data_IF_695675611134
#
_entry.id   IF_695675611134
#
_cell.length_a   1.000
_cell.length_b   1.000
_cell.length_c   1.000
_cell.angle_alpha   90.00
_cell.angle_beta   90.00
_cell.angle_gamma   90.00
#
_symmetry.space_group_name_H-M   'P 1'
#
loop_
_entity.id
_entity.type
_entity.pdbx_description
1 polymer ?
#
# COMPACT_ATOMS: atom_id res chain seq x y z
N UNK A 1 20.26 -2.15 -2.46
CA UNK A 1 19.60 -0.92 -2.36
C UNK A 1 19.31 -0.90 -4.14
N UNK A 2 17.91 -1.05 -4.38
CA UNK A 2 17.42 -1.29 -5.57
C UNK A 2 16.87 0.26 -6.41
N UNK A 3 18.30 0.54 -7.53
CA UNK A 3 18.36 1.63 -8.26
C UNK A 3 17.09 1.86 -9.26
N UNK A 4 16.67 0.09 -9.61
CA UNK A 4 16.40 -0.05 -10.69
C UNK A 4 14.74 -0.53 -10.49
N UNK A 5 14.29 0.36 -9.25
CA UNK A 5 12.87 -0.61 -8.24
C UNK A 5 12.77 -1.05 -7.70
N UNK A 6 11.77 -2.14 -6.94
CA UNK A 6 11.91 -3.60 -6.22
C UNK A 6 11.02 -4.29 -7.40
N UNK A 7 10.77 -5.41 -7.47
CA UNK A 7 10.57 -6.64 -8.39
C UNK A 7 9.38 -6.76 -8.01
N UNK A 8 7.78 -5.97 -8.36
CA UNK A 8 6.50 -5.77 -7.93
C UNK A 8 5.58 -7.40 -7.50
N UNK A 9 6.38 -8.46 -8.54
CA UNK A 9 6.09 -9.78 -8.72
C UNK A 9 6.68 -10.43 -7.68
N UNK A 10 7.05 -9.91 -6.22
CA UNK A 10 7.28 -10.75 -4.81
C UNK A 10 6.92 -10.15 -3.89
N UNK A 11 6.93 -10.97 -3.28
CA UNK A 11 6.37 -10.57 -1.79
C UNK A 11 7.07 -9.65 -0.92
N UNK A 12 6.73 -8.47 -0.82
CA UNK A 12 7.61 -7.14 0.43
C UNK A 12 6.53 -7.29 1.29
N UNK A 13 7.44 -6.89 2.63
CA UNK A 13 6.91 -6.36 3.78
C UNK A 13 6.96 -5.05 3.71
N UNK A 14 5.39 -4.59 4.25
CA UNK A 14 5.04 -3.02 4.20
C UNK A 14 6.20 -2.04 5.37
N UNK A 15 6.87 -2.71 6.17
CA UNK A 15 8.28 -2.19 6.44
C UNK A 15 9.05 -1.87 5.68
N UNK A 16 8.94 -1.81 4.56
CA UNK A 16 10.08 -1.14 3.63
C UNK A 16 9.73 0.10 3.14
N UNK A 17 8.49 0.49 3.86
CA UNK A 17 7.79 2.29 3.41
C UNK A 17 8.51 3.16 3.61
N UNK A 18 8.95 4.28 2.74
CA UNK A 18 9.55 5.33 2.17
C UNK A 18 8.70 6.70 2.75
N UNK A 19 7.40 6.31 3.10
CA UNK A 19 6.69 7.42 3.12
C UNK A 19 5.71 7.07 4.50
N UNK A 20 5.85 7.73 5.57
CA UNK A 20 4.84 7.22 6.94
C UNK A 20 4.49 8.50 7.39
N UNK A 21 3.24 8.68 7.55
CA UNK A 21 3.01 9.81 8.63
C UNK A 21 2.23 9.41 9.80
N UNK A 22 1.75 10.30 10.35
CA UNK A 22 -0.01 10.21 11.11
C UNK A 22 0.44 9.57 12.59
N UNK A 23 1.89 9.47 12.67
CA UNK A 23 2.67 8.56 13.63
C UNK A 23 2.39 6.91 13.72
N UNK A 24 2.13 6.51 12.65
CA UNK A 24 2.12 5.11 12.40
C UNK A 24 3.58 4.79 12.40
N UNK A 25 3.58 3.21 12.62
CA UNK A 25 5.48 3.04 12.94
C UNK A 25 5.40 1.58 12.79
N UNK A 26 6.97 1.08 12.18
CA UNK A 26 7.21 -0.21 11.63
C UNK A 26 7.57 -0.93 12.85
N UNK A 27 7.27 -2.23 13.04
CA UNK A 27 7.40 -3.11 14.23
C UNK A 27 8.50 -3.52 14.16
N UNK A 28 9.41 -3.28 15.34
CA UNK A 28 11.06 -4.03 15.60
C UNK A 28 10.99 -5.63 15.29
N UNK A 29 11.56 -6.11 14.61
CA UNK A 29 12.11 -7.34 14.89
C UNK A 29 13.20 -7.95 15.66
N UNK A 30 13.19 -8.63 16.51
CA UNK A 30 13.84 -9.55 17.25
C UNK A 30 14.61 -10.70 16.80
N UNK A 31 13.64 -10.89 15.55
CA UNK A 31 14.75 -12.01 15.20
C UNK A 31 15.20 -11.84 13.99
N UNK A 32 16.19 -12.43 13.86
CA UNK A 32 17.53 -12.52 11.95
C UNK A 32 16.36 -13.10 11.00
N UNK A 33 15.79 -13.77 11.19
CA UNK A 33 15.00 -14.47 10.45
C UNK A 33 13.34 -14.14 10.11
N UNK A 34 13.27 -12.66 10.66
CA UNK A 34 12.03 -11.84 10.43
C UNK A 34 11.58 -11.54 8.79
N UNK A 35 10.82 -11.71 7.91
CA UNK A 35 10.91 -11.70 6.68
C UNK A 35 9.71 -10.19 6.86
N UNK A 36 8.88 -10.45 7.47
CA UNK A 36 7.58 -8.98 7.53
C UNK A 36 7.80 -8.05 8.81
N UNK A 37 7.52 -7.11 8.81
CA UNK A 37 7.62 -6.20 9.92
C UNK A 37 6.69 -5.17 9.45
N UNK A 38 5.63 -5.27 10.27
CA UNK A 38 3.66 -4.54 10.01
C UNK A 38 4.36 -3.25 10.08
N UNK A 39 3.37 -2.57 9.67
CA UNK A 39 3.44 -0.80 9.86
C UNK A 39 1.66 -1.34 10.89
N UNK A 40 2.21 -0.72 11.98
CA UNK A 40 1.08 -0.61 13.05
C UNK A 40 0.86 0.91 13.65
N UNK A 41 -0.19 1.19 14.90
CA UNK A 41 -0.59 2.29 14.92
C UNK A 41 -1.11 3.55 13.70
N UNK A 42 -1.83 2.28 12.51
CA UNK A 42 -2.71 2.89 11.49
C UNK A 42 -3.87 3.79 12.36
N UNK A 43 -4.00 4.70 11.89
CA UNK A 43 -5.06 5.53 12.34
C UNK A 43 -6.04 6.62 11.19
N UNK A 44 -6.87 7.41 11.25
CA UNK A 44 -7.28 7.89 10.19
C UNK A 44 -6.44 9.17 10.00
N UNK A 45 -6.07 9.18 8.52
CA UNK A 45 -5.16 10.45 7.96
C UNK A 45 -3.89 9.63 7.78
N UNK A 46 -3.28 8.62 7.85
CA UNK A 46 -2.16 8.00 7.99
C UNK A 46 -1.94 7.51 5.95
N UNK A 47 -0.73 7.87 5.93
CA UNK A 47 -0.63 7.57 4.33
C UNK A 47 1.03 6.63 4.49
N UNK A 48 0.70 5.58 4.33
CA UNK A 48 2.23 4.21 3.87
C UNK A 48 2.26 4.60 2.40
N UNK A 49 3.84 4.40 2.46
CA UNK A 49 4.36 4.58 0.79
C UNK A 49 5.21 4.08 0.71
N UNK A 50 5.35 2.82 -0.83
CA UNK A 50 6.66 2.60 -1.62
C UNK A 50 6.85 2.92 -2.53
N UNK A 51 8.52 3.62 -2.60
CA UNK A 51 8.34 4.30 -3.76
C UNK A 51 8.32 3.88 -4.75
N UNK A 52 9.31 2.87 -5.10
CA UNK A 52 9.45 2.03 -6.79
C UNK A 52 9.31 0.81 -6.95
N UNK A 53 8.34 0.59 -7.10
CA UNK A 53 7.98 -0.82 -8.22
C UNK A 53 8.26 -0.47 -9.57
N UNK A 54 9.09 -1.55 -9.89
CA UNK A 54 9.31 -1.50 -11.84
C UNK A 54 8.47 -2.16 -12.09
N UNK A 55 7.50 -1.51 -13.21
CA UNK A 55 6.46 -2.60 -13.87
C UNK A 55 7.46 -2.36 -15.67
N UNK A 56 8.07 -2.04 -15.66
CA UNK A 56 9.28 -2.54 -16.65
C UNK A 56 9.42 -4.13 -17.10
N UNK A 57 9.49 -4.62 -15.53
CA UNK A 57 9.75 -6.43 -15.41
C UNK A 57 8.50 -7.12 -16.00
N UNK A 58 9.09 -8.31 -16.40
CA UNK A 58 7.81 -9.47 -16.97
C UNK A 58 7.21 -10.22 -15.84
N UNK A 59 5.92 -10.20 -15.89
CA UNK A 59 5.33 -10.56 -14.70
C UNK A 59 5.93 -12.31 -15.26
N UNK A 60 5.72 -12.99 -13.79
CA UNK A 60 5.93 -14.45 -14.05
C UNK A 60 5.08 -15.43 -15.19
N UNK A 61 3.80 -14.80 -14.98
CA UNK A 61 2.92 -15.86 -16.11
C UNK A 61 2.20 -14.50 -16.82
N UNK A 62 1.13 -14.74 -18.02
CA UNK A 62 0.53 -13.94 -18.77
C UNK A 62 -0.88 -14.11 -17.63
N UNK A 63 -1.95 -13.20 -17.45
CA UNK A 63 -2.81 -13.35 -16.86
C UNK A 63 -3.74 -12.09 -16.44
N UNK A 64 -4.46 -12.19 -15.43
CA UNK A 64 -5.25 -10.64 -14.98
C UNK A 64 -4.19 -10.35 -13.84
N UNK A 65 -3.88 -9.17 -13.65
CA UNK A 65 -2.93 -8.82 -12.54
C UNK A 65 -3.83 -8.15 -11.09
N UNK A 66 -3.91 -8.45 -10.66
CA UNK A 66 -3.88 -7.79 -8.98
C UNK A 66 -3.26 -7.51 -7.83
N UNK A 67 -3.47 -6.84 -6.86
CA UNK A 67 -2.62 -5.93 -6.16
C UNK A 67 -3.25 -7.19 -4.57
N UNK A 68 -2.55 -8.04 -4.04
CA UNK A 68 -2.38 -8.14 -2.89
C UNK A 68 -1.80 -7.78 -1.79
N UNK A 69 -2.69 -6.99 -0.74
CA UNK A 69 -2.77 -6.47 0.26
C UNK A 69 -2.67 -7.33 1.76
N UNK A 70 -1.63 -7.86 2.28
CA UNK A 70 -1.81 -8.28 3.45
C UNK A 70 -1.94 -7.53 4.79
N UNK A 71 -3.02 -7.32 5.42
CA UNK A 71 -3.63 -6.73 6.86
C UNK A 71 -4.37 -7.51 7.46
N UNK A 72 -4.42 -6.91 8.80
CA UNK A 72 -4.94 -7.28 9.85
C UNK A 72 -6.07 -6.36 10.53
N UNK A 73 -7.33 -6.54 9.92
CA UNK A 73 -8.27 -5.48 10.51
C UNK A 73 -8.07 -5.15 12.39
N UNK A 74 -8.80 -4.13 12.89
CA UNK A 74 -8.59 -4.12 14.27
C UNK A 74 -10.33 -3.74 14.77
N UNK A 75 -11.25 -4.39 14.20
CA UNK A 75 -12.76 -4.19 14.62
C UNK A 75 -13.00 -2.67 14.04
N UNK A 76 -12.62 -2.02 13.21
CA UNK A 76 -12.71 -0.40 12.79
C UNK A 76 -13.69 -0.69 11.62
N UNK A 77 -14.65 0.32 11.46
CA UNK A 77 -15.22 0.55 10.18
C UNK A 77 -14.02 1.94 9.61
N UNK A 78 -13.33 1.27 8.35
CA UNK A 78 -12.23 2.09 7.75
C UNK A 78 -12.47 1.82 6.20
N UNK A 79 -11.72 2.85 5.42
CA UNK A 79 -11.76 2.56 3.53
C UNK A 79 -9.98 3.05 3.95
N UNK A 80 -9.23 1.97 3.07
CA UNK A 80 -7.86 2.06 2.22
C UNK A 80 -7.88 2.34 1.26
N UNK A 81 -7.99 3.81 0.50
CA UNK A 81 -7.28 4.09 -0.66
C UNK A 81 -6.29 3.55 -1.17
N UNK A 82 -6.09 2.72 -2.14
CA UNK A 82 -4.42 2.25 -2.88
C UNK A 82 -4.44 3.62 -4.18
N UNK A 83 -3.39 4.07 -4.32
CA UNK A 83 -2.91 5.18 -5.15
C UNK A 83 -1.11 4.39 -5.76
N UNK A 84 -1.48 4.27 -6.56
CA UNK A 84 -0.35 4.59 -7.88
C UNK A 84 0.69 5.74 -8.16
N UNK A 85 1.89 6.27 -7.68
CA UNK A 85 2.20 7.52 -8.08
C UNK A 85 3.66 7.41 -8.76
N UNK A 86 3.55 8.02 -10.15
CA UNK A 86 5.03 7.76 -10.95
C UNK A 86 5.60 8.23 -10.53
N UNK A 87 7.12 7.75 -10.54
CA UNK A 87 8.81 8.35 -10.22
C UNK A 87 8.88 9.86 -10.42
N UNK A 88 8.57 10.20 -11.45
CA UNK A 88 8.86 11.78 -11.83
C UNK A 88 8.11 12.89 -10.92
N UNK A 89 7.36 11.93 -10.32
CA UNK A 89 6.09 13.15 -9.13
C UNK A 89 6.67 12.72 -7.64
N UNK A 90 7.95 12.49 -7.43
CA UNK A 90 8.60 12.38 -6.27
C UNK A 90 8.84 13.63 -5.43
N UNK A 91 8.55 14.68 -5.51
CA UNK A 91 8.83 16.02 -4.96
C UNK A 91 7.69 16.87 -5.10
N UNK A 92 6.31 16.24 -5.27
CA UNK A 92 5.26 16.46 -5.46
C UNK A 92 4.34 16.01 -4.07
N UNK A 93 3.30 17.25 -3.75
CA UNK A 93 2.87 17.02 -2.59
C UNK A 93 1.74 16.15 -2.06
N UNK A 94 1.37 15.30 -1.51
CA UNK A 94 0.09 14.80 -0.90
C UNK A 94 -1.10 16.27 -1.28
N UNK A 95 -2.11 16.04 -2.29
CA UNK A 95 -3.36 16.87 -2.31
C UNK A 95 -4.16 17.15 -1.69
N UNK A 96 -5.05 17.33 -0.77
CA UNK A 96 -6.35 17.17 -0.55
C UNK A 96 -7.50 18.24 -0.57
N UNK A 97 -8.51 17.64 -0.68
CA UNK A 97 -10.07 18.25 -1.03
C UNK A 97 -10.84 18.51 -0.23
N UNK A 98 -11.00 18.91 0.44
CA UNK A 98 -11.92 18.87 1.61
C UNK A 98 -11.79 17.48 2.68
N UNK A 99 -10.58 17.64 3.34
CA UNK A 99 -9.99 16.83 3.90
C UNK A 99 -9.51 15.60 3.95
N UNK A 100 -9.94 15.08 2.49
CA UNK A 100 -10.14 13.71 1.09
C UNK A 100 -8.44 14.43 1.19
N UNK A 101 -7.82 13.37 0.84
CA UNK A 101 -6.76 12.69 -0.14
C UNK A 101 -7.39 12.08 -1.70
N UNK A 102 -7.02 13.41 -2.54
CA UNK A 102 -7.04 13.50 -3.73
C UNK A 102 -6.30 12.65 -5.13
N UNK A 103 -5.07 12.96 -4.24
CA UNK A 103 -3.89 12.70 -5.22
C UNK A 103 -2.78 12.75 -4.61
N UNK A 104 -1.95 11.86 -4.65
CA UNK A 104 -0.76 11.35 -3.59
C UNK A 104 0.68 11.92 -4.51
N UNK A 105 0.47 12.76 -5.63
CA UNK A 105 1.36 13.41 -6.49
C UNK A 105 1.00 13.38 -7.65
N UNK A 106 1.69 14.32 -8.30
CA UNK A 106 1.32 14.96 -9.63
C UNK A 106 0.81 13.27 -10.66
N UNK A 107 0.05 13.17 -11.41
CA UNK A 107 -0.09 11.77 -12.23
C UNK A 107 -0.45 10.44 -11.56
N UNK A 108 -0.68 10.91 -10.00
CA UNK A 108 -1.36 9.95 -9.38
C UNK A 108 -2.38 8.92 -9.64
N UNK A 109 -2.37 7.72 -9.60
CA UNK A 109 -3.47 7.12 -9.84
C UNK A 109 -4.54 6.12 -8.74
N UNK A 110 -5.68 6.51 -8.58
CA UNK A 110 -6.29 5.48 -7.68
C UNK A 110 -6.20 4.16 -8.47
N UNK A 111 -6.11 2.87 -7.94
CA UNK A 111 -6.03 1.69 -8.24
C UNK A 111 -7.25 0.89 -7.58
N UNK A 112 -7.87 1.49 -6.45
CA UNK A 112 -8.45 1.18 -5.85
C UNK A 112 -9.02 1.45 -4.29
N UNK A 113 -10.01 0.77 -3.77
CA UNK A 113 -10.17 0.68 -2.02
C UNK A 113 -10.23 -0.62 -1.69
N UNK A 114 -9.84 -0.68 -0.31
CA UNK A 114 -10.26 -1.80 0.20
C UNK A 114 -11.39 -1.33 1.62
N UNK A 115 -12.35 -1.85 1.73
CA UNK A 115 -13.22 -1.58 2.67
C UNK A 115 -12.94 -2.38 4.36
N UNK A 116 -12.90 -2.01 5.15
CA UNK A 116 -12.92 -2.64 6.32
C UNK A 116 -14.16 -2.38 7.39
N UNK A 117 -14.83 -3.71 7.84
CA UNK A 117 -16.38 -3.33 8.72
C UNK A 117 -15.71 -4.00 9.90
N UNK A 118 -16.48 -3.17 11.04
CA UNK A 118 -15.82 -3.43 12.62
C UNK A 118 -16.15 -4.87 12.52
N UNK A 119 -16.94 -6.02 12.29
CA UNK A 119 -17.10 -7.01 12.13
C UNK A 119 -16.56 -8.41 11.77
N UNK A 120 -15.35 -7.74 11.14
CA UNK A 120 -14.60 -8.23 10.23
C UNK A 120 -13.95 -9.23 11.40
N UNK A 121 -13.40 -10.61 11.49
CA UNK A 121 -12.54 -11.62 12.27
C UNK A 121 -11.19 -10.26 12.58
N UNK A 122 -10.16 -10.07 13.96
CA UNK A 122 -9.17 -9.61 13.62
C UNK A 122 -7.92 -9.97 13.68
N UNK A 123 -8.01 -10.71 12.25
CA UNK A 123 -7.00 -12.29 11.75
C UNK A 123 -6.15 -11.64 10.88
N UNK A 124 -5.10 -11.98 10.40
CA UNK A 124 -4.92 -11.87 8.62
C UNK A 124 -5.21 -12.35 7.65
N UNK A 125 -5.24 -11.26 6.99
CA UNK A 125 -6.09 -11.57 6.17
C UNK A 125 -5.80 -10.66 4.65
N UNK A 126 -5.40 -11.48 3.18
CA UNK A 126 -5.29 -10.68 2.29
C UNK A 126 -6.71 -10.16 1.08
N UNK A 127 -6.14 -8.91 0.83
CA UNK A 127 -7.66 -8.33 0.58
C UNK A 127 -6.47 -8.01 -1.28
N UNK A 128 -7.13 -8.15 -1.83
CA UNK A 128 -6.78 -8.30 -3.82
C UNK A 128 -7.90 -6.77 -4.17
N UNK A 129 -7.17 -6.17 -5.00
CA UNK A 129 -7.37 -5.45 -5.97
C UNK A 129 -7.30 -5.72 -7.30
N UNK A 130 -8.10 -5.42 -8.01
CA UNK A 130 -7.95 -5.84 -9.71
C UNK A 130 -6.90 -4.42 -9.72
N UNK A 131 -5.48 -5.04 -10.52
CA UNK A 131 -4.39 -4.05 -10.97
C UNK A 131 -4.03 -4.15 -12.48
N UNK A 132 -5.10 -4.52 -12.86
CA UNK A 132 -5.20 -4.40 -15.08
C UNK A 132 -4.84 -3.08 -15.42
N UNK A 133 -4.77 -2.11 -15.20
CA UNK A 133 -4.51 -0.98 -15.28
C UNK A 133 -2.70 -0.86 -15.27
N UNK A 134 -2.04 -1.81 -14.71
CA UNK A 134 -0.34 -1.39 -14.56
C UNK A 134 0.19 -2.00 -15.94
N UNK A 135 -0.65 -2.79 -16.68
CA UNK A 135 0.02 -2.85 -18.33
C UNK A 135 0.42 -1.94 -18.83
N UNK A 136 -0.69 -0.95 -18.63
CA UNK A 136 -0.24 0.17 -19.11
C UNK A 136 1.03 1.65 -18.67
N UNK A 137 1.14 1.18 -17.88
CA UNK A 137 1.83 1.82 -16.82
C UNK A 137 3.62 1.24 -17.39
N UNK A 138 4.46 2.22 -17.76
CA UNK A 138 6.04 1.75 -17.72
C UNK A 138 6.61 3.04 -16.71
N UNK A 139 8.03 2.13 -16.14
CA UNK A 139 8.79 2.22 -15.30
C UNK A 139 8.73 2.27 -13.66
N UNK A 140 9.02 3.02 -13.15
CA UNK A 140 8.99 2.88 -11.41
C UNK A 140 7.36 3.77 -11.05
N UNK A 141 7.07 3.47 -10.30
CA UNK A 141 5.91 3.58 -9.59
C UNK A 141 5.88 3.61 -7.98
N UNK A 142 5.55 4.43 -7.60
CA UNK A 142 5.34 4.19 -5.93
C UNK A 142 3.62 3.11 -5.41
N UNK A 143 3.96 2.69 -4.45
CA UNK A 143 2.74 2.06 -3.74
C UNK A 143 2.57 3.07 -2.70
N UNK A 144 0.77 3.57 -2.36
CA UNK A 144 0.71 4.23 -1.44
C UNK A 144 -0.91 3.88 -1.06
N UNK A 145 -0.61 4.23 0.09
CA UNK A 145 -2.36 3.47 0.96
C UNK A 145 -2.44 4.92 1.95
N UNK A 146 -3.65 5.38 1.72
CA UNK A 146 -4.40 6.63 2.19
C UNK A 146 -5.24 5.68 3.31
N UNK A 147 -5.34 5.84 4.42
CA UNK A 147 -6.14 5.08 5.69
C UNK A 147 -7.31 6.17 5.98
N UNK A 148 -8.66 6.06 5.96
CA UNK A 148 -9.46 6.63 6.48
C UNK A 148 -10.65 6.21 7.18
N UNK A 149 -10.73 6.86 8.33
CA UNK A 149 -12.27 6.59 9.09
C UNK A 149 -12.70 7.28 10.09
N UNK A 150 -13.40 7.22 10.50
CA UNK A 150 -14.66 8.03 11.28
C UNK A 150 -14.40 8.11 12.85
N UNK A 151 -13.77 7.08 12.99
CA UNK A 151 -12.74 6.95 14.70
C UNK A 151 -11.18 7.12 14.43
N UNK A 152 -11.23 7.35 16.19
CA UNK A 152 -9.81 7.67 16.18
C UNK A 152 -9.14 6.78 16.86
N UNK A 153 -9.58 5.50 16.52
CA UNK A 153 -8.80 3.87 17.21
C UNK A 153 -7.51 3.82 16.07
N UNK A 154 -7.03 2.78 16.24
CA UNK A 154 -5.95 2.18 15.39
C UNK A 154 -6.70 1.21 14.31
N UNK A 155 -6.89 1.31 13.23
CA UNK A 155 -7.73 0.47 11.97
C UNK A 155 -7.27 -0.78 11.57
N UNK A 156 -5.96 -0.82 11.42
CA UNK A 156 -5.45 -2.16 10.69
C UNK A 156 -3.97 -2.26 11.07
N UNK A 157 -3.50 -3.28 10.61
CA UNK A 157 -2.13 -3.53 11.14
C UNK A 157 -2.02 -3.58 9.50
N UNK A 158 -0.60 -3.44 8.76
CA UNK A 158 -0.52 -3.38 7.34
C UNK A 158 0.82 -4.28 7.21
N UNK A 159 0.70 -5.92 6.86
CA UNK A 159 2.07 -6.85 6.80
C UNK A 159 2.59 -6.56 5.50
N UNK A 160 2.03 -7.06 4.16
CA UNK A 160 2.56 -7.43 3.32
C UNK A 160 2.13 -6.60 2.11
N UNK A 161 2.60 -6.59 0.49
CA UNK A 161 1.95 -6.38 -0.81
C UNK A 161 2.82 -7.41 -1.28
N UNK A 162 1.92 -7.58 -2.52
CA UNK A 162 2.75 -8.48 -3.58
C UNK A 162 1.68 -8.40 -4.95
N UNK A 163 2.31 -7.90 -6.38
CA UNK A 163 1.00 -7.79 -7.62
C UNK A 163 1.16 -8.75 -7.56
N UNK A 164 0.42 -9.99 -8.37
CA UNK A 164 0.28 -11.51 -8.64
C UNK A 164 -0.61 -10.99 -10.21
N UNK A 165 0.00 -11.77 -11.01
CA UNK A 165 -0.54 -12.54 -12.13
C UNK A 165 -1.26 -13.68 -12.23
N UNK A 166 -2.47 -13.85 -12.49
CA UNK A 166 -3.44 -15.16 -12.40
C UNK A 166 -3.49 -15.26 -14.01
#
# INVERSE_FOLDING_TARGET
>A
FFIEGLNPYVKHSAGIVSYLTGGASITPAYSEDTTTLPVVNIRNGVIAGIKYFNFDLDAPTDGSKSLEVELKPLGIDAQIDVYLRPASAVNTPVEYKDSKVVSVGEGSKKLGTIELSADMPMESTTFSISAKEIDKLDGQWGLFFVFSSDSGLNICELYNVQFVSE
#
